data_IF_955179746509
#
_entry.id   IF_955179746509
#
_cell.length_a   1.000
_cell.length_b   1.000
_cell.length_c   1.000
_cell.angle_alpha   90.00
_cell.angle_beta   90.00
_cell.angle_gamma   90.00
#
_symmetry.space_group_name_H-M   'P 1'
#
loop_
_entity.id
_entity.type
_entity.pdbx_description
1 polymer ?
#
# COMPACT_ATOMS: atom_id res chain seq x y z
N UNK A 1 22.51 -13.04 -1.87
CA UNK A 1 23.08 -13.75 -3.15
C UNK A 1 24.18 -13.71 -3.50
N UNK A 2 24.32 -15.08 -4.51
CA UNK A 2 25.76 -14.67 -5.44
C UNK A 2 24.76 -14.02 -6.30
N UNK A 3 25.74 -13.33 -6.99
CA UNK A 3 25.62 -12.47 -8.60
C UNK A 3 25.12 -13.38 -9.02
N UNK A 4 23.85 -13.04 -9.97
CA UNK A 4 23.39 -14.18 -11.22
C UNK A 4 24.09 -12.99 -12.54
N UNK A 5 24.86 -13.77 -13.24
CA UNK A 5 25.88 -13.51 -14.74
C UNK A 5 24.73 -13.01 -15.72
N UNK A 6 23.12 -13.44 -15.12
CA UNK A 6 21.90 -13.09 -16.23
C UNK A 6 21.79 -12.02 -15.82
N UNK A 7 21.81 -11.24 -14.59
CA UNK A 7 21.11 -9.97 -13.97
C UNK A 7 22.40 -8.69 -13.73
N UNK A 8 23.17 -8.64 -14.40
CA UNK A 8 24.36 -7.95 -14.53
C UNK A 8 24.00 -6.57 -13.63
N UNK A 9 22.78 -6.00 -13.80
CA UNK A 9 22.22 -4.65 -13.02
C UNK A 9 22.10 -4.78 -11.87
N UNK A 10 21.81 -6.34 -11.24
CA UNK A 10 21.70 -6.26 -9.19
C UNK A 10 22.77 -6.49 -9.02
N UNK A 11 23.41 -6.05 -7.57
CA UNK A 11 24.22 -6.34 -7.05
C UNK A 11 24.08 -5.87 -5.86
N UNK A 12 24.90 -6.73 -5.20
CA UNK A 12 24.71 -6.82 -3.49
C UNK A 12 23.06 -7.50 -2.91
N UNK A 13 22.84 -8.07 -3.90
CA UNK A 13 21.15 -8.24 -3.41
C UNK A 13 20.76 -9.29 -1.64
N UNK A 14 20.16 -8.87 -1.10
CA UNK A 14 19.96 -9.12 0.29
C UNK A 14 18.33 -9.34 0.29
N UNK A 15 18.27 -10.60 1.19
CA UNK A 15 17.11 -10.91 1.53
C UNK A 15 16.79 -9.78 3.32
N UNK A 16 15.58 -9.47 2.79
CA UNK A 16 15.44 -8.51 4.16
C UNK A 16 13.86 -8.99 4.79
N UNK A 17 13.01 -9.93 4.40
CA UNK A 17 12.00 -10.88 5.45
C UNK A 17 12.30 -12.29 4.83
N UNK A 18 11.56 -12.94 5.57
CA UNK A 18 11.78 -14.40 5.71
C UNK A 18 10.45 -15.13 6.28
N UNK A 19 9.62 -15.75 5.34
CA UNK A 19 8.12 -16.07 5.92
C UNK A 19 7.47 -15.75 5.44
N UNK A 20 6.18 -15.87 5.29
CA UNK A 20 4.73 -15.03 4.90
C UNK A 20 4.92 -14.84 3.46
N UNK A 21 3.60 -14.11 2.92
CA UNK A 21 3.67 -12.95 2.03
C UNK A 21 4.26 -11.66 2.37
N UNK A 22 5.09 -11.12 1.71
CA UNK A 22 5.45 -10.09 2.06
C UNK A 22 6.02 -8.92 0.54
N UNK A 23 5.14 -7.70 0.66
CA UNK A 23 4.62 -6.91 -0.36
C UNK A 23 5.22 -5.52 0.02
N UNK A 24 4.54 -4.74 -1.14
CA UNK A 24 4.69 -2.97 -0.96
C UNK A 24 5.64 -2.22 0.35
N UNK A 25 6.90 -2.72 -0.45
CA UNK A 25 7.88 -2.24 0.79
C UNK A 25 8.29 -0.88 -0.28
N UNK A 26 8.28 -0.07 0.41
CA UNK A 26 8.81 1.62 0.64
C UNK A 26 9.75 2.46 1.57
N UNK A 27 10.85 2.58 1.06
CA UNK A 27 11.21 3.65 2.26
C UNK A 27 11.10 4.87 2.87
N UNK A 28 11.65 4.75 3.61
CA UNK A 28 11.27 6.84 4.34
C UNK A 28 12.12 7.53 3.33
N UNK A 29 11.67 8.81 3.75
CA UNK A 29 12.14 9.60 3.15
C UNK A 29 14.01 10.42 3.49
N UNK A 30 14.06 10.00 5.06
CA UNK A 30 15.64 9.90 4.79
C UNK A 30 16.18 8.08 4.53
N UNK A 31 15.41 7.18 4.04
CA UNK A 31 15.84 6.05 3.66
C UNK A 31 16.82 4.95 4.49
N UNK A 32 15.97 5.40 5.96
CA UNK A 32 16.83 4.45 6.59
C UNK A 32 15.73 3.48 7.37
N UNK A 33 14.46 3.51 6.87
CA UNK A 33 13.82 2.57 7.30
C UNK A 33 12.67 2.08 5.91
N UNK A 34 12.18 0.93 6.08
CA UNK A 34 11.03 0.37 5.23
C UNK A 34 9.61 0.03 6.22
N UNK A 35 8.52 0.67 5.40
CA UNK A 35 7.23 0.50 5.45
C UNK A 35 6.88 -0.85 4.53
N UNK A 36 5.82 -2.38 4.70
CA UNK A 36 5.90 -3.06 4.05
C UNK A 36 4.56 -3.75 4.48
N UNK A 37 3.73 -4.49 3.98
CA UNK A 37 2.52 -5.02 3.89
C UNK A 37 2.79 -6.65 4.04
N UNK A 38 2.60 -7.55 5.60
CA UNK A 38 3.75 -8.69 5.85
C UNK A 38 2.20 -9.63 5.88
N UNK A 39 1.83 -10.55 5.27
CA UNK A 39 1.02 -11.72 5.91
C UNK A 39 1.57 -13.21 6.55
N UNK A 40 1.81 -13.38 7.53
CA UNK A 40 2.43 -14.11 8.16
C UNK A 40 1.55 -15.41 8.89
N UNK A 41 1.50 -16.78 8.30
CA UNK A 41 0.71 -17.17 9.49
C UNK A 41 1.00 -17.72 10.61
N UNK A 42 2.44 -17.97 10.90
CA UNK A 42 3.38 -18.23 11.84
C UNK A 42 3.27 -17.04 13.17
N UNK A 43 2.83 -15.76 12.61
CA UNK A 43 2.80 -14.53 13.51
C UNK A 43 1.20 -14.83 13.78
N UNK A 44 0.31 -15.51 13.23
CA UNK A 44 -0.99 -15.80 13.57
C UNK A 44 -1.95 -14.60 12.82
N UNK A 45 -1.78 -14.07 11.75
CA UNK A 45 -1.94 -13.25 10.81
C UNK A 45 -2.10 -13.68 9.82
N UNK A 46 -3.93 -13.89 8.93
CA UNK A 46 -4.51 -14.21 8.28
C UNK A 46 -4.60 -13.84 6.84
N UNK A 47 -4.44 -12.24 7.41
CA UNK A 47 -4.14 -11.14 5.54
C UNK A 47 -3.51 -10.04 6.02
N UNK A 48 -3.04 -9.30 5.30
CA UNK A 48 -2.40 -8.75 5.49
C UNK A 48 -2.13 -7.25 6.24
N UNK A 49 -0.76 -7.09 7.11
CA UNK A 49 -1.00 -5.85 8.07
C UNK A 49 0.31 -5.50 7.72
N UNK A 50 0.32 -3.91 7.90
CA UNK A 50 1.16 -3.45 8.04
C UNK A 50 2.16 -3.16 8.79
N UNK A 51 3.69 -2.95 8.71
CA UNK A 51 5.01 -3.13 9.75
C UNK A 51 5.74 -1.91 9.09
N UNK A 52 6.69 -1.93 9.76
CA UNK A 52 8.11 -0.94 9.79
C UNK A 52 9.05 -1.45 10.30
N UNK A 53 10.61 -1.31 10.00
CA UNK A 53 11.98 -1.86 10.26
C UNK A 53 12.56 -0.46 9.93
N UNK A 54 13.72 -0.88 11.06
CA UNK A 54 15.55 -0.41 10.02
C UNK A 54 15.69 -1.39 9.29
N UNK A 55 15.76 -1.47 8.09
CA UNK A 55 16.45 -2.23 6.75
C UNK A 55 17.64 -2.65 6.94
N UNK A 56 18.62 -1.85 7.50
CA UNK A 56 20.08 -2.04 7.90
C UNK A 56 20.33 -2.82 9.38
N UNK A 57 19.44 -2.44 10.48
CA UNK A 57 20.03 -2.19 11.48
C UNK A 57 18.96 -4.18 12.09
N UNK A 58 17.66 -4.04 11.83
CA UNK A 58 17.18 -5.20 11.81
C UNK A 58 17.05 -6.24 11.40
N UNK A 59 17.49 -7.41 12.08
CA UNK A 59 17.17 -8.79 11.11
C UNK A 59 16.05 -9.51 11.73
N UNK A 60 15.20 -9.79 10.78
CA UNK A 60 14.15 -10.12 10.59
C UNK A 60 13.97 -11.58 10.81
N UNK A 61 15.09 -11.96 10.74
CA UNK A 61 15.33 -13.91 11.23
C UNK A 61 15.31 -13.91 12.74
N UNK A 62 15.52 -12.76 13.25
CA UNK A 62 15.67 -13.17 14.66
C UNK A 62 14.41 -12.38 15.55
N UNK A 63 13.97 -10.94 14.86
CA UNK A 63 12.41 -9.85 15.43
C UNK A 63 11.98 -10.27 14.43
N UNK A 64 10.62 -10.02 15.54
CA UNK A 64 9.49 -9.56 14.51
C UNK A 64 9.07 -8.48 14.60
N UNK A 65 9.02 -7.62 13.33
CA UNK A 65 8.83 -5.82 13.27
C UNK A 65 7.89 -5.33 13.96
N UNK A 66 8.10 -4.45 14.45
CA UNK A 66 6.91 -3.74 15.34
C UNK A 66 5.28 -3.68 14.16
N UNK A 67 4.36 -4.08 14.25
CA UNK A 67 3.03 -4.10 13.50
C UNK A 67 2.42 -2.65 13.85
N UNK A 68 2.05 -1.45 12.70
CA UNK A 68 1.73 -0.11 12.61
C UNK A 68 0.32 -0.21 12.61
N UNK A 69 -0.28 -1.14 11.86
CA UNK A 69 -1.36 -1.34 11.84
C UNK A 69 -2.85 -1.88 13.11
N UNK A 70 -3.64 -2.01 12.99
CA UNK A 70 -4.55 -2.32 14.31
C UNK A 70 -4.62 -4.11 14.53
N UNK A 71 -3.95 -4.43 13.51
CA UNK A 71 -4.39 -6.17 13.40
C UNK A 71 -5.57 -6.89 13.11
N UNK A 72 -6.70 -5.93 13.03
CA UNK A 72 -8.14 -6.11 12.88
C UNK A 72 -8.12 -5.74 11.08
N UNK A 73 -8.81 -6.37 10.38
CA UNK A 73 -9.34 -6.19 9.04
C UNK A 73 -8.11 -6.38 8.01
N UNK A 74 -8.31 -6.43 6.89
CA UNK A 74 -7.05 -5.98 5.81
C UNK A 74 -6.54 -4.99 5.76
N UNK A 75 -5.29 -4.58 5.18
CA UNK A 75 -4.50 -3.53 5.15
C UNK A 75 -3.54 -3.66 3.68
N UNK A 76 -3.21 -3.05 3.17
CA UNK A 76 -3.14 -3.00 1.95
C UNK A 76 -2.01 -1.41 1.89
N UNK A 77 -1.21 -1.32 1.00
CA UNK A 77 -0.14 -0.31 0.81
C UNK A 77 -0.06 0.78 1.37
N UNK A 78 1.04 0.77 1.86
CA UNK A 78 1.53 1.71 3.73
C UNK A 78 2.71 2.56 2.68
N UNK A 79 2.70 4.30 3.03
CA UNK A 79 3.70 5.23 2.33
C UNK A 79 4.32 6.27 3.76
N UNK A 80 5.59 6.06 3.84
CA UNK A 80 6.02 7.27 4.84
C UNK A 80 5.59 8.98 4.60
N UNK A 81 5.16 9.36 5.69
CA UNK A 81 5.09 11.15 5.34
C UNK A 81 5.97 11.88 5.66
N UNK A 82 6.33 13.11 5.23
CA UNK A 82 7.60 13.80 5.56
C UNK A 82 7.64 13.91 7.03
N UNK A 83 8.83 13.52 7.57
CA UNK A 83 9.22 13.59 8.37
C UNK A 83 9.61 12.01 9.49
N UNK A 84 9.14 11.13 8.39
CA UNK A 84 9.53 9.49 8.79
C UNK A 84 9.01 9.01 9.89
N UNK A 85 7.87 10.08 10.85
CA UNK A 85 7.35 9.85 12.17
C UNK A 85 5.68 9.36 11.85
N UNK A 86 5.27 9.30 10.57
CA UNK A 86 3.96 8.81 10.32
C UNK A 86 3.84 8.22 8.90
N UNK A 87 2.91 7.57 9.21
CA UNK A 87 2.26 6.83 7.39
C UNK A 87 1.09 6.67 7.05
N UNK A 88 1.00 7.00 5.91
CA UNK A 88 -0.51 6.36 5.68
C UNK A 88 -0.42 5.08 5.21
N UNK A 89 -1.60 4.63 4.93
CA UNK A 89 -1.81 3.28 4.89
C UNK A 89 -3.57 3.02 4.45
N UNK A 90 -3.82 1.48 3.43
CA UNK A 90 -5.55 1.76 3.63
C UNK A 90 -5.92 0.55 4.51
N UNK A 91 -7.34 0.51 4.91
CA UNK A 91 -7.54 -0.72 6.03
C UNK A 91 -8.99 -1.03 5.94
N UNK A 92 -9.34 -1.94 6.11
CA UNK A 92 -10.99 -2.22 6.11
C UNK A 92 -11.13 -2.65 7.91
N UNK A 93 -10.51 -2.39 8.49
CA UNK A 93 -10.44 -2.37 10.14
C UNK A 93 -12.01 -1.83 10.57
N UNK A 94 -12.50 -0.72 10.43
CA UNK A 94 -13.61 0.05 11.18
C UNK A 94 -14.46 -1.10 10.74
N UNK A 95 -15.08 -1.84 9.99
CA UNK A 95 -15.94 -2.68 9.07
C UNK A 95 -15.58 -4.37 9.58
N UNK A 96 -14.30 -4.56 9.55
CA UNK A 96 -13.93 -6.23 10.05
C UNK A 96 -13.12 -5.99 11.04
N UNK A 97 -13.47 -7.03 12.19
CA UNK A 97 -12.58 -7.41 13.26
C UNK A 97 -11.59 -8.46 12.54
N UNK A 98 -11.41 -9.55 11.57
CA UNK A 98 -11.07 -10.34 11.05
C UNK A 98 -10.40 -9.90 9.57
N UNK A 99 -9.84 -10.74 9.17
CA UNK A 99 -9.69 -10.85 7.82
C UNK A 99 -11.11 -10.48 7.17
N UNK A 100 -11.62 -10.34 5.64
CA UNK A 100 -12.64 -10.55 5.00
C UNK A 100 -12.22 -11.47 4.08
N UNK A 101 -13.19 -12.03 3.61
CA UNK A 101 -13.16 -13.37 2.59
C UNK A 101 -12.62 -13.21 1.50
N UNK A 102 -11.77 -14.04 1.33
CA UNK A 102 -11.24 -14.04 0.27
C UNK A 102 -11.95 -14.61 -1.05
N UNK A 103 -12.13 -14.05 -2.10
CA UNK A 103 -12.65 -14.83 -3.56
C UNK A 103 -12.13 -15.65 -4.17
N UNK A 104 -13.26 -16.74 -4.18
CA UNK A 104 -12.34 -17.42 -4.90
C UNK A 104 -11.87 -17.64 -6.25
N UNK A 105 -10.63 -18.48 -6.13
CA UNK A 105 -10.02 -18.55 -7.47
C UNK A 105 -11.05 -18.43 -8.86
N UNK A 106 -10.63 -18.02 -9.87
CA UNK A 106 -10.87 -18.29 -11.03
C UNK A 106 -10.73 -19.64 -11.80
N UNK A 107 -12.37 -19.91 -12.45
CA UNK A 107 -11.65 -21.62 -13.09
C UNK A 107 -11.07 -21.47 -14.39
N UNK A 108 -10.75 -20.77 -14.82
CA UNK A 108 -9.32 -19.89 -15.79
C UNK A 108 -7.99 -19.75 -15.47
N UNK A 109 -7.83 -19.91 -14.23
CA UNK A 109 -6.83 -19.82 -13.50
C UNK A 109 -5.84 -18.20 -13.01
N UNK A 110 -6.85 -17.52 -13.99
CA UNK A 110 -6.75 -15.83 -14.15
C UNK A 110 -6.18 -15.38 -12.53
N UNK A 111 -5.60 -14.85 -11.96
CA UNK A 111 -5.84 -14.18 -11.03
C UNK A 111 -6.41 -12.76 -11.16
N UNK A 112 -7.26 -12.35 -9.94
CA UNK A 112 -8.01 -11.20 -9.78
C UNK A 112 -7.58 -10.81 -8.23
N UNK A 113 -7.47 -9.68 -8.42
CA UNK A 113 -7.30 -8.51 -6.94
C UNK A 113 -8.72 -8.40 -6.72
N UNK A 114 -8.79 -8.83 -5.45
CA UNK A 114 -10.16 -8.74 -4.84
C UNK A 114 -10.35 -7.13 -4.16
N UNK A 115 -11.62 -6.42 -5.02
CA UNK A 115 -11.84 -4.71 -4.20
C UNK A 115 -12.79 -5.10 -3.14
N UNK A 116 -12.02 -4.52 -2.19
CA UNK A 116 -13.07 -4.27 -0.48
C UNK A 116 -13.65 -3.14 -0.81
N UNK A 117 -14.76 -2.47 -0.67
CA UNK A 117 -15.48 -1.72 -0.50
C UNK A 117 -15.28 -0.56 0.98
N UNK A 118 -14.92 -1.65 1.84
CA UNK A 118 -14.76 -0.98 3.16
C UNK A 118 -13.08 -0.22 3.08
N UNK A 119 -12.41 -0.34 2.73
CA UNK A 119 -10.66 -0.14 2.26
C UNK A 119 -11.16 1.67 2.25
N UNK A 120 -10.38 2.42 3.55
CA UNK A 120 -10.36 3.69 4.14
C UNK A 120 -9.08 4.17 4.21
N UNK A 121 -8.64 5.03 3.76
CA UNK A 121 -7.12 5.90 4.26
C UNK A 121 -7.10 6.44 5.48
N UNK A 122 -6.16 5.78 6.16
CA UNK A 122 -5.28 6.12 7.29
C UNK A 122 -3.93 6.81 7.78
N UNK A 123 -4.18 7.35 8.94
CA UNK A 123 -2.50 8.23 8.87
C UNK A 123 -2.49 7.34 10.36
N UNK A 124 -1.35 6.85 11.00
CA UNK A 124 -0.97 6.71 12.06
C UNK A 124 0.75 6.75 12.33
N UNK A 125 0.77 6.98 13.89
CA UNK A 125 2.42 6.78 14.05
C UNK A 125 3.14 5.12 13.61
N UNK A 126 4.52 5.37 13.93
CA UNK A 126 4.75 4.47 14.10
C UNK A 126 4.92 3.36 15.18
N UNK A 127 4.06 3.99 16.09
CA UNK A 127 3.83 3.09 17.46
C UNK A 127 2.11 2.50 17.42
N UNK A 128 1.59 2.66 16.32
CA UNK A 128 0.01 1.98 15.96
C UNK A 128 -1.18 3.45 16.66
N UNK A 129 -0.56 4.24 16.81
CA UNK A 129 -1.65 5.11 17.12
C UNK A 129 -1.91 5.55 15.75
N UNK A 130 -4.05 5.50 16.04
CA UNK A 130 -4.19 5.95 14.34
C UNK A 130 -4.52 7.74 15.17
N UNK A 131 -4.04 8.92 13.77
CA UNK A 131 -3.79 9.80 13.85
C UNK A 131 -5.09 10.64 13.23
N UNK A 132 -5.60 9.76 12.24
CA UNK A 132 -6.84 10.96 11.29
C UNK A 132 -7.48 9.79 10.30
N UNK A 133 -8.59 9.47 10.03
CA UNK A 133 -9.40 9.14 8.73
C UNK A 133 -9.04 9.90 7.41
N UNK A 134 -8.47 9.67 6.46
CA UNK A 134 -8.36 10.68 5.53
C UNK A 134 -9.82 10.45 4.56
N UNK A 135 -10.26 9.39 4.43
CA UNK A 135 -11.31 8.80 3.58
C UNK A 135 -12.64 8.40 4.35
N UNK A 136 -13.97 8.79 4.04
CA UNK A 136 -14.91 7.82 4.59
C UNK A 136 -16.26 7.81 3.60
N UNK A 137 -15.74 7.99 2.43
CA UNK A 137 -16.70 7.66 0.98
C UNK A 137 -17.11 6.51 1.07
N UNK A 138 -18.87 5.63 0.99
CA UNK A 138 -18.11 4.40 0.39
C UNK A 138 -17.75 4.11 -0.93
N UNK A 139 -16.98 2.99 -0.91
CA UNK A 139 -15.97 2.35 -1.59
C UNK A 139 -15.00 2.10 -1.66
N UNK A 140 -14.04 1.16 -2.52
CA UNK A 140 -12.41 1.10 -2.17
C UNK A 140 -11.64 2.70 -2.69
N UNK A 141 -11.20 3.25 -1.24
CA UNK A 141 -10.11 3.80 -1.24
C UNK A 141 -8.55 3.58 -0.92
N UNK A 142 -7.61 3.16 -1.79
CA UNK A 142 -6.35 2.43 -1.61
C UNK A 142 -5.07 3.22 -2.41
N UNK A 143 -4.22 2.72 -2.00
CA UNK A 143 -2.79 2.51 -2.62
C UNK A 143 -2.60 3.65 -2.82
N UNK A 144 -2.57 4.69 -1.28
CA UNK A 144 -1.74 6.01 -1.42
C UNK A 144 -0.14 5.84 -1.77
N UNK A 145 0.41 6.57 -2.29
CA UNK A 145 1.14 7.54 -1.95
C UNK A 145 1.61 9.11 -1.84
N UNK A 146 2.63 9.38 -1.79
CA UNK A 146 3.30 10.10 -1.37
C UNK A 146 3.68 11.57 -1.95
N UNK A 147 3.81 12.21 -2.34
CA UNK A 147 4.85 13.20 -3.59
C UNK A 147 5.98 13.75 -2.63
N UNK A 148 7.21 13.18 -3.22
CA UNK A 148 8.87 13.69 -2.93
C UNK A 148 9.05 15.09 -2.11
N UNK A 149 7.77 16.04 -2.86
CA UNK A 149 7.90 17.48 -1.74
C UNK A 149 6.99 17.25 -0.39
N UNK A 150 6.35 16.19 -0.46
CA UNK A 150 5.78 16.13 0.43
C UNK A 150 4.24 17.16 1.02
N UNK A 151 3.56 17.14 -0.21
CA UNK A 151 2.88 18.34 -0.32
C UNK A 151 1.36 17.57 -0.78
N UNK A 152 1.37 16.37 -1.37
CA UNK A 152 0.21 15.75 -1.88
C UNK A 152 0.40 14.49 -1.57
N UNK A 153 -0.93 13.59 -1.93
CA UNK A 153 -0.64 11.81 -1.83
C UNK A 153 -1.52 11.85 -3.57
N UNK A 154 -1.34 10.71 -3.97
CA UNK A 154 -2.18 10.18 -5.08
C UNK A 154 -2.78 8.67 -4.54
N UNK A 155 -4.32 8.54 -5.02
CA UNK A 155 -4.44 7.34 -4.43
C UNK A 155 -5.68 6.96 -5.39
N UNK A 156 -6.25 5.41 -5.10
CA UNK A 156 -7.38 4.76 -6.07
C UNK A 156 -8.45 4.95 -5.40
N UNK A 157 -9.45 5.25 -6.10
CA UNK A 157 -10.86 5.23 -5.55
C UNK A 157 -12.28 4.86 -6.57
N UNK A 158 -13.18 4.18 -6.00
CA UNK A 158 -14.23 3.96 -6.78
C UNK A 158 -15.25 4.49 -6.79
N UNK A 159 -15.01 5.89 -6.29
CA UNK A 159 -16.27 7.37 -5.84
C UNK A 159 -17.29 7.87 -7.03
N UNK A 160 -16.05 7.85 -7.98
CA UNK A 160 -16.82 7.98 -9.94
C UNK A 160 -17.28 6.84 -10.28
N UNK A 161 -17.53 5.63 -9.88
CA UNK A 161 -18.39 4.32 -10.07
C UNK A 161 -17.02 3.62 -10.49
N UNK A 162 -16.07 3.91 -11.01
CA UNK A 162 -14.78 2.88 -11.35
C UNK A 162 -13.98 3.17 -11.08
N UNK A 163 -12.52 2.23 -10.54
CA UNK A 163 -10.83 2.72 -10.12
C UNK A 163 -10.84 3.78 -10.64
N UNK A 164 -10.24 4.60 -10.53
CA UNK A 164 -9.71 6.12 -11.02
C UNK A 164 -8.75 6.70 -10.03
N UNK A 165 -7.81 7.36 -10.76
CA UNK A 165 -6.72 8.11 -9.49
C UNK A 165 -7.34 9.38 -9.01
N UNK A 166 -7.29 9.66 -7.75
CA UNK A 166 -7.14 10.98 -7.13
C UNK A 166 -6.07 11.35 -6.47
N UNK A 167 -6.42 13.05 -6.56
CA UNK A 167 -4.85 13.38 -5.71
C UNK A 167 -5.45 14.42 -4.71
N UNK A 168 -5.03 14.78 -3.56
CA UNK A 168 -5.61 15.80 -2.31
C UNK A 168 -4.17 15.87 -1.42
N UNK A 169 -4.37 16.74 -0.77
CA UNK A 169 -3.10 17.25 0.15
C UNK A 169 -3.10 16.11 1.10
N UNK A 170 -2.00 16.21 1.80
CA UNK A 170 -1.47 15.44 3.35
C UNK A 170 -2.80 14.92 3.90
N UNK A 171 -3.06 15.84 4.13
CA UNK A 171 -5.00 16.24 5.51
C UNK A 171 -5.84 15.74 4.81
N UNK A 172 -5.90 15.21 3.72
CA UNK A 172 -7.36 14.77 2.91
C UNK A 172 -7.85 15.97 2.18
N UNK A 173 -7.50 17.45 2.18
CA UNK A 173 -8.00 18.44 1.83
C UNK A 173 -7.73 18.45 0.37
N UNK A 174 -8.73 19.20 -0.81
CA UNK A 174 -8.21 19.51 -1.90
C UNK A 174 -8.02 18.49 -2.78
N UNK A 175 -9.63 17.51 -3.00
CA UNK A 175 -9.50 16.45 -3.33
C UNK A 175 -9.99 16.56 -4.89
N UNK A 176 -9.07 16.29 -5.61
CA UNK A 176 -8.85 16.23 -7.36
C UNK A 176 -9.04 14.93 -8.03
N UNK A 177 -9.83 14.47 -9.00
CA UNK A 177 -10.01 13.57 -9.60
C UNK A 177 -8.78 13.88 -10.81
N UNK A 178 -7.84 12.38 -11.33
CA UNK A 178 -6.86 12.62 -12.17
C UNK A 178 -7.34 11.90 -13.61
N UNK A 179 -7.87 10.94 -13.45
CA UNK A 179 -8.54 10.04 -14.26
C UNK A 179 -9.84 9.63 -14.04
N UNK A 180 -10.18 9.41 -16.08
CA UNK A 180 -11.82 9.55 -15.79
C UNK A 180 -12.11 8.29 -17.30
N UNK A 181 -11.12 7.57 -17.65
CA UNK A 181 -11.26 6.54 -18.29
C UNK A 181 -12.14 4.92 -18.39
N UNK A 182 -12.86 4.49 -18.61
CA UNK A 182 -13.34 2.91 -18.20
C UNK A 182 -11.99 2.17 -18.34
N UNK A 183 -12.03 1.37 -16.96
CA UNK A 183 -10.88 0.59 -16.46
C UNK A 183 -10.22 0.64 -15.39
N UNK A 184 -9.17 -0.23 -15.16
CA UNK A 184 -8.58 0.05 -13.09
C UNK A 184 -7.59 0.85 -13.77
N UNK A 185 -7.33 1.95 -13.33
CA UNK A 185 -6.45 3.10 -12.89
C UNK A 185 -5.43 3.05 -11.59
N UNK A 186 -4.46 2.61 -11.47
CA UNK A 186 -3.75 2.33 -9.87
C UNK A 186 -2.50 1.98 -9.91
N UNK A 187 -2.20 1.98 -8.67
CA UNK A 187 -0.64 1.71 -8.21
C UNK A 187 0.55 2.62 -8.82
N UNK A 188 -0.01 4.06 -8.35
CA UNK A 188 0.12 5.15 -9.24
C UNK A 188 1.56 6.06 -8.10
N UNK A 189 2.57 6.43 -8.40
CA UNK A 189 3.57 7.38 -7.69
C UNK A 189 3.92 8.66 -8.88
N UNK A 190 4.34 9.25 -7.79
CA UNK A 190 4.80 10.38 -8.24
C UNK A 190 6.44 10.50 -8.97
N UNK A 191 7.25 11.14 -10.25
CA UNK A 191 7.73 11.56 -10.69
C UNK A 191 8.97 12.21 -9.38
N UNK A 192 10.13 11.71 -9.42
CA UNK A 192 11.28 12.57 -8.17
C UNK A 192 11.14 14.04 -7.97
N UNK A 193 10.48 14.44 -9.37
CA UNK A 193 10.21 15.63 -8.66
C UNK A 193 8.94 16.84 -8.73
N UNK A 194 8.39 15.36 -8.69
CA UNK A 194 6.57 15.92 -8.25
C UNK A 194 5.64 16.33 -9.33
N UNK A 195 6.12 16.31 -10.91
CA UNK A 195 5.43 17.02 -11.86
C UNK A 195 4.80 16.10 -12.68
N UNK A 196 4.83 14.76 -12.35
CA UNK A 196 4.12 13.76 -13.02
C UNK A 196 3.79 12.35 -12.27
N UNK A 197 2.82 11.83 -12.83
CA UNK A 197 2.52 10.54 -12.26
C UNK A 197 2.26 9.27 -12.75
N UNK A 198 3.26 8.13 -12.82
CA UNK A 198 3.24 7.08 -13.56
C UNK A 198 2.32 6.02 -12.52
N UNK A 199 1.36 5.17 -13.19
CA UNK A 199 0.53 3.98 -12.96
C UNK A 199 0.32 3.25 -13.74
N UNK A 200 -0.33 1.71 -13.36
CA UNK A 200 -1.17 1.25 -13.88
C UNK A 200 -2.06 1.32 -14.62
N UNK A 201 -2.20 0.70 -15.86
CA UNK A 201 -3.56 1.20 -16.13
C UNK A 201 -4.47 -0.12 -17.31
N UNK A 202 -5.73 -0.63 -17.11
CA UNK A 202 -6.35 -1.03 -18.09
C UNK A 202 -7.34 -0.42 -18.86
N UNK A 203 -7.44 -1.00 -19.93
CA UNK A 203 -8.17 0.04 -20.87
C UNK A 203 -9.26 -1.50 -21.36
N UNK A 204 -9.81 -1.93 -21.20
CA UNK A 204 -11.01 -2.98 -21.61
C UNK A 204 -11.81 -2.45 -23.10
N UNK A 205 -11.91 -3.08 -24.18
CA UNK A 205 -12.40 -2.64 -25.18
C UNK A 205 -13.68 -3.30 -25.66
N UNK A 206 -14.03 -3.90 -24.68
CA UNK A 206 -15.42 -3.86 -24.55
C UNK A 206 -16.22 -4.32 -23.32
N UNK A 207 -17.39 -3.63 -22.99
CA UNK A 207 -18.22 -3.58 -21.84
C UNK A 207 -18.56 -4.90 -21.02
N UNK A 208 -17.53 -6.34 -21.44
CA UNK A 208 -17.70 -7.28 -20.80
C UNK A 208 -16.92 -7.74 -19.66
#
# INVERSE_FOLDING_TARGET
>A
FAANPDEPRLRNVRQLTFGGDNAEAYFSFDGSQLVCQISNPEWGLGCDQIFAFDWDKDDLREIRPPMISTGKGRTTCSYFLPGDSLIVYSSTHLVHDSCPPVPQPREDGAYVWPIYPEFDIFVADLDGNIKSQLTDTPGYDAEPTVSPKGDRMVFTSTRSGDLELYTCALDGSGLRQITSELGYDGGAFFSPDGSKIVFRSSRPQTDE
#
